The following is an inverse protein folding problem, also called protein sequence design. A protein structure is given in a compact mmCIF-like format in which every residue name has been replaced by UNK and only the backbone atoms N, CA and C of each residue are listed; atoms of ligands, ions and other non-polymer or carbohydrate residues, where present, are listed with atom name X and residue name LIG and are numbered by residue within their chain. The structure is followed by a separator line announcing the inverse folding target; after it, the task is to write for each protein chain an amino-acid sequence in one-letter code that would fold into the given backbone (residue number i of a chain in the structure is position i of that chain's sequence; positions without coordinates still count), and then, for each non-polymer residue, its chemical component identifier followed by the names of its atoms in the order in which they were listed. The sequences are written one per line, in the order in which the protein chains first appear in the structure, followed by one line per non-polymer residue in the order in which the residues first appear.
data_IF_777067576648
#
_entry.id   IF_777067576648
#
_cell.length_a   1.000
_cell.length_b   1.000
_cell.length_c   1.000
_cell.angle_alpha   90.00
_cell.angle_beta   90.00
_cell.angle_gamma   90.00
#
_symmetry.space_group_name_H-M   'P 1'
#
loop_
_entity.id
_entity.type
_entity.pdbx_description
1 polymer ?
#
# COMPACT_ATOMS: atom_id res chain seq x y z
N UNK A 1 17.73 0.46 -11.94
CA UNK A 1 17.51 -0.93 -12.04
C UNK A 1 16.49 -1.09 -11.54
N UNK A 2 15.16 -1.89 -11.96
CA UNK A 2 14.31 -2.09 -11.62
C UNK A 2 13.95 -3.10 -10.55
N UNK A 3 13.43 -2.77 -9.34
CA UNK A 3 13.08 -3.54 -7.88
C UNK A 3 11.85 -3.98 -7.89
N UNK A 4 11.09 -5.43 -7.61
CA UNK A 4 10.08 -5.84 -7.56
C UNK A 4 10.16 -6.51 -6.63
N UNK A 5 8.72 -6.30 -6.11
CA UNK A 5 8.38 -6.91 -4.16
C UNK A 5 7.08 -7.26 -4.46
N UNK A 6 6.06 -8.10 -3.88
CA UNK A 6 5.00 -8.54 -3.82
C UNK A 6 4.63 -8.89 -2.19
N UNK A 7 3.45 -8.45 -1.80
CA UNK A 7 3.05 -8.57 -0.70
C UNK A 7 1.29 -8.80 -0.96
N UNK A 8 0.84 -10.18 -0.86
CA UNK A 8 -0.03 -10.64 -0.06
C UNK A 8 -0.67 -10.05 0.88
N UNK A 9 -2.14 -9.94 0.39
CA UNK A 9 -2.98 -9.25 1.39
C UNK A 9 -4.72 -9.87 1.64
N UNK A 10 -5.62 -9.35 2.18
CA UNK A 10 -7.14 -10.35 2.05
C UNK A 10 -7.84 -9.11 2.52
N UNK A 11 -8.98 -9.07 1.91
CA UNK A 11 -10.40 -8.26 2.17
C UNK A 11 -10.81 -8.43 3.58
N UNK A 12 -11.60 -7.88 3.63
CA UNK A 12 -11.97 -7.76 5.43
C UNK A 12 -13.95 -7.10 5.08
N UNK A 13 -14.68 -7.17 5.85
CA UNK A 13 -16.10 -6.86 5.77
C UNK A 13 -16.19 -5.22 6.00
N UNK A 14 -15.33 -4.84 7.14
CA UNK A 14 -15.12 -3.47 6.69
C UNK A 14 -14.20 -2.70 6.02
N UNK A 15 -14.42 -2.57 4.88
CA UNK A 15 -13.79 -2.39 3.63
C UNK A 15 -14.25 -1.00 3.04
N UNK A 16 -13.73 0.21 3.48
CA UNK A 16 -14.58 1.10 2.89
C UNK A 16 -13.73 1.90 1.82
N UNK A 17 -11.94 2.28 2.38
CA UNK A 17 -11.47 3.16 1.48
C UNK A 17 -11.62 4.54 1.05
N UNK A 18 -11.92 5.35 1.56
CA UNK A 18 -12.60 6.54 1.40
C UNK A 18 -11.57 7.91 2.11
N UNK A 19 -10.24 7.43 2.81
CA UNK A 19 -9.48 8.42 3.06
C UNK A 19 -9.03 9.09 1.80
N UNK A 20 -9.01 10.37 1.30
CA UNK A 20 -8.27 11.40 0.22
C UNK A 20 -6.86 11.18 0.57
N UNK A 21 -5.97 10.90 1.22
CA UNK A 21 -5.20 11.10 1.16
C UNK A 21 -3.68 9.83 1.41
N UNK A 22 -4.47 9.16 1.59
CA UNK A 22 -3.20 7.51 1.58
C UNK A 22 -4.36 6.45 1.15
N UNK A 23 -3.06 5.64 1.30
CA UNK A 23 -3.68 3.79 1.04
C UNK A 23 -2.95 3.16 1.52
N UNK A 24 -3.53 2.68 2.25
CA UNK A 24 -3.23 1.35 3.72
C UNK A 24 -3.33 -0.16 3.78
N UNK A 25 -2.06 -1.22 3.54
CA UNK A 25 -2.10 -2.45 4.05
C UNK A 25 -2.06 -2.85 5.17
N UNK A 26 -2.07 -3.53 5.64
CA UNK A 26 -1.47 -4.13 7.01
C UNK A 26 -1.36 -5.56 8.08
N UNK A 27 -0.12 -5.61 8.32
CA UNK A 27 -0.57 -7.09 8.88
C UNK A 27 -1.55 -7.63 9.80
N UNK A 28 -1.97 -6.71 10.08
CA UNK A 28 -3.45 -7.09 11.55
C UNK A 28 -4.68 -7.58 10.75
N UNK A 29 -5.52 -8.64 11.61
CA UNK A 29 -6.34 -9.42 10.68
C UNK A 29 -7.95 -8.65 10.38
N UNK A 30 -8.02 -7.94 11.64
CA UNK A 30 -9.15 -6.65 12.14
C UNK A 30 -8.98 -5.42 11.27
N UNK A 31 -9.99 -4.83 10.98
CA UNK A 31 -10.24 -3.61 10.48
C UNK A 31 -11.67 -2.83 11.28
N UNK A 32 -11.56 -2.23 11.86
CA UNK A 32 -12.48 -1.10 12.42
C UNK A 32 -13.29 0.11 11.00
N UNK A 33 -13.80 -0.01 11.20
CA UNK A 33 -14.93 1.39 10.35
C UNK A 33 -14.32 2.65 10.22
N UNK A 34 -13.71 2.93 11.22
CA UNK A 34 -12.84 3.89 11.10
C UNK A 34 -11.40 3.61 10.42
N UNK A 35 -11.05 2.87 9.67
CA UNK A 35 -9.66 2.65 9.18
C UNK A 35 -10.06 3.22 7.73
N UNK A 36 -10.48 4.16 7.26
CA UNK A 36 -10.78 4.35 5.99
C UNK A 36 -9.86 4.58 4.71
N UNK A 37 -8.39 4.33 5.08
CA UNK A 37 -7.61 3.99 4.19
C UNK A 37 -7.12 3.05 3.85
N UNK A 38 -8.06 2.05 4.85
CA UNK A 38 -7.11 0.46 4.86
C UNK A 38 -7.39 0.02 3.58
N UNK A 39 -7.24 -0.61 2.56
CA UNK A 39 -7.57 -1.69 1.56
C UNK A 39 -7.03 -3.34 1.35
N UNK A 40 -6.30 -3.98 2.53
CA UNK A 40 -6.30 -5.07 3.02
C UNK A 40 -5.83 -5.00 3.94
N UNK A 41 -6.05 -6.32 4.42
CA UNK A 41 -5.70 -6.66 5.88
C UNK A 41 -4.79 -8.12 5.61
N UNK A 42 -4.47 -8.80 7.17
CA UNK A 42 -3.63 -10.04 7.17
C UNK A 42 -2.81 -10.02 5.98
N UNK A 43 -1.74 -8.64 5.58
CA UNK A 43 -0.53 -8.67 5.04
C UNK A 43 0.27 -9.57 5.24
N UNK A 44 1.51 -10.14 4.20
CA UNK A 44 1.93 -10.98 4.67
C UNK A 44 3.15 -10.07 5.40
N UNK A 45 3.67 -8.71 5.18
CA UNK A 45 4.51 -8.33 6.01
C UNK A 45 4.17 -6.83 6.17
N UNK A 46 4.28 -6.13 7.18
CA UNK A 46 4.54 -4.56 7.01
C UNK A 46 5.60 -3.98 6.47
N UNK A 47 6.17 -3.11 6.66
CA UNK A 47 7.49 -2.07 6.40
C UNK A 47 8.71 -2.60 6.62
N UNK A 48 8.88 -2.93 7.69
CA UNK A 48 9.78 -4.08 7.76
C UNK A 48 10.36 -5.44 7.26
N UNK A 49 9.35 -6.26 6.75
CA UNK A 49 9.57 -7.27 6.14
C UNK A 49 9.78 -6.96 4.31
N UNK A 50 10.15 -5.59 4.27
CA UNK A 50 10.41 -5.37 2.80
C UNK A 50 12.50 -5.84 2.65
N UNK A 51 12.56 -6.67 1.37
CA UNK A 51 13.86 -6.15 1.48
C UNK A 51 14.63 -5.18 1.17
N UNK A 52 15.88 -5.91 1.78
CA UNK A 52 16.76 -4.65 1.98
C UNK A 52 17.11 -3.55 0.88
N UNK A 53 16.86 -4.94 -0.45
CA UNK A 53 18.13 -3.97 -1.58
C UNK A 53 16.69 -3.35 -2.60
N UNK A 54 15.28 -3.41 -2.01
CA UNK A 54 13.95 -2.30 -2.02
C UNK A 54 14.20 -1.23 -1.58
N UNK A 55 14.43 -1.40 -0.16
CA UNK A 55 14.57 -0.04 1.08
C UNK A 55 15.46 0.41 0.34
N UNK A 56 16.91 0.23 0.16
CA UNK A 56 17.79 1.31 -0.47
C UNK A 56 17.42 1.61 -1.79
N UNK A 57 16.46 1.38 -2.51
CA UNK A 57 15.88 2.04 -3.87
C UNK A 57 14.82 3.01 -3.49
N UNK A 58 14.00 2.66 -2.04
CA UNK A 58 12.74 3.51 -2.03
C UNK A 58 13.31 4.81 -1.31
N UNK A 59 15.17 4.80 -0.51
CA UNK A 59 15.27 5.72 0.28
C UNK A 59 16.20 6.84 -0.52
N UNK A 60 15.63 6.69 -2.31
CA UNK A 60 16.44 7.42 -3.28
C UNK A 60 15.75 8.35 -3.22
N UNK A 61 15.57 9.53 -3.35
CA UNK A 61 14.80 11.01 -4.04
C UNK A 61 14.26 11.00 -4.88
N UNK A 62 15.24 10.58 -6.30
CA UNK A 62 15.06 10.77 -7.41
C UNK A 62 13.99 9.16 -7.92
N UNK A 63 14.01 8.39 -7.21
CA UNK A 63 13.34 6.94 -6.99
C UNK A 63 11.76 7.44 -7.92
N UNK A 64 11.51 6.56 -8.46
CA UNK A 64 10.06 6.83 -9.16
C UNK A 64 9.27 5.28 -8.43
N UNK A 65 8.40 5.35 -8.03
CA UNK A 65 7.21 4.10 -7.41
C UNK A 65 6.00 3.75 -8.20
N UNK A 66 5.99 2.44 -8.42
CA UNK A 66 4.35 2.26 -8.93
C UNK A 66 3.94 0.85 -8.32
N UNK A 67 3.21 1.86 -7.81
CA UNK A 67 2.29 0.17 -6.68
C UNK A 67 1.10 0.07 -7.61
N UNK A 68 0.78 -1.26 -8.09
CA UNK A 68 -0.05 -1.92 -8.34
C UNK A 68 -1.04 -2.70 -7.31
N UNK A 69 -2.24 -2.78 -7.41
CA UNK A 69 -3.00 -3.31 -6.44
C UNK A 69 -3.82 -4.27 -7.19
N UNK A 70 -3.90 -5.35 -6.74
CA UNK A 70 -4.67 -6.52 -8.20
C UNK A 70 -5.86 -7.19 -7.08
N UNK A 71 -6.65 -7.13 -7.58
CA UNK A 71 -7.83 -8.26 -6.75
C UNK A 71 -8.61 -8.61 -8.14
N UNK A 72 -8.93 -9.89 -8.16
CA UNK A 72 -9.11 -10.57 -9.39
C UNK A 72 -8.80 -10.59 -10.48
N UNK A 73 -9.06 -9.96 -11.63
CA UNK A 73 -9.30 -9.56 -12.89
C UNK A 73 -8.99 -8.27 -13.04
N UNK A 74 -9.37 -7.21 -11.52
CA UNK A 74 -9.25 -5.91 -11.39
C UNK A 74 -7.63 -5.29 -11.16
N UNK A 75 -7.14 -4.43 -11.66
CA UNK A 75 -5.94 -3.72 -10.89
C UNK A 75 -6.34 -2.08 -11.13
N UNK A 76 -5.40 -1.56 -9.91
CA UNK A 76 -5.21 -0.31 -9.35
C UNK A 76 -3.87 0.03 -9.45
N UNK A 77 -3.75 0.90 -10.36
CA UNK A 77 -2.08 1.64 -10.44
C UNK A 77 -1.95 3.39 -9.21
N UNK A 78 -0.93 3.34 -8.59
CA UNK A 78 -0.62 4.45 -8.22
C UNK A 78 0.89 4.46 -8.50
N UNK A 79 1.13 5.75 -8.82
CA UNK A 79 2.71 6.31 -9.30
C UNK A 79 2.85 7.18 -7.79
N UNK A 80 3.98 7.62 -7.71
CA UNK A 80 4.48 7.90 -6.26
C UNK A 80 6.43 8.44 -6.16
N UNK A 81 6.77 8.70 -5.04
CA UNK A 81 8.31 8.91 -5.12
C UNK A 81 8.81 8.25 -3.63
N UNK A 82 9.85 7.59 -3.88
CA UNK A 82 11.14 7.74 -2.73
C UNK A 82 11.82 8.53 -1.91
N UNK A 83 11.97 8.53 -1.19
CA UNK A 83 12.66 10.19 -0.17
C UNK A 83 13.83 9.12 0.44
N UNK A 84 14.61 10.07 1.12
CA UNK A 84 15.94 9.91 2.13
C UNK A 84 15.60 9.25 2.91
N UNK A 85 14.64 10.00 3.72
CA UNK A 85 13.66 9.83 4.76
C UNK A 85 12.76 9.20 5.02
N UNK A 86 12.71 8.04 4.25
CA UNK A 86 11.77 7.01 4.40
C UNK A 86 12.48 6.12 5.33
N UNK A 87 11.70 5.53 6.67
CA UNK A 87 12.01 4.95 7.72
C UNK A 87 11.90 3.54 7.36
N UNK A 88 10.93 3.06 6.89
CA UNK A 88 10.56 1.46 6.60
C UNK A 88 10.52 0.84 7.49
N UNK A 89 10.44 0.62 9.00
CA UNK A 89 10.62 0.09 9.77
C UNK A 89 9.73 -0.83 10.22
N UNK A 90 8.36 0.16 10.13
CA UNK A 90 6.54 -0.64 11.21
C UNK A 90 7.07 -2.11 10.35
N UNK A 91 6.27 -3.17 11.70
CA UNK A 91 5.97 -4.22 11.63
C UNK A 91 4.62 -4.70 10.87
N UNK A 92 3.47 -3.87 11.09
CA UNK A 92 2.12 -4.25 10.62
C UNK A 92 2.20 -3.10 9.45
N UNK A 93 2.55 -2.23 8.96
CA UNK A 93 1.45 -1.51 8.64
C UNK A 93 2.56 -0.88 7.31
N UNK A 94 1.81 -0.71 5.93
CA UNK A 94 2.21 -0.03 5.05
C UNK A 94 1.25 1.15 4.25
N UNK A 95 1.64 2.50 4.31
CA UNK A 95 1.01 3.35 4.42
C UNK A 95 1.72 4.28 2.74
N UNK A 96 1.19 4.10 1.79
CA UNK A 96 1.66 4.97 0.84
C UNK A 96 0.56 6.78 0.65
N UNK A 97 1.24 8.18 0.32
CA UNK A 97 0.94 9.23 0.62
C UNK A 97 0.43 10.19 -0.35
N UNK A 98 -0.74 10.84 -0.73
CA UNK A 98 0.16 12.00 -1.41
C UNK A 98 0.54 13.24 -0.92
N UNK A 99 0.80 13.16 0.21
CA UNK A 99 1.65 14.35 0.51
C UNK A 99 3.18 13.69 1.26
N UNK A 100 3.95 15.08 1.29
CA UNK A 100 5.15 14.80 1.34
C UNK A 100 5.69 14.11 2.99
N UNK A 101 4.65 13.95 3.66
CA UNK A 101 4.81 13.46 5.22
C UNK A 101 5.65 12.13 5.52
N UNK A 102 6.27 11.53 6.03
CA UNK A 102 7.28 10.44 6.19
C UNK A 102 7.25 9.60 7.35
N UNK A 103 6.84 8.89 8.08
CA UNK A 103 7.07 7.88 9.14
C UNK A 103 7.50 6.46 8.87
N UNK A 104 7.48 5.91 9.66
CA UNK A 104 8.02 4.17 10.08
C UNK A 104 7.76 3.55 9.15
N UNK A 105 5.64 3.91 8.85
CA UNK A 105 4.84 3.11 7.94
C UNK A 105 4.93 3.71 6.69
N UNK A 106 5.39 5.23 6.26
CA UNK A 106 5.54 5.42 5.20
C UNK A 106 6.50 4.71 3.93
N UNK A 107 5.67 4.30 2.68
CA UNK A 107 6.56 3.28 1.87
C UNK A 107 6.56 4.82 0.49
N UNK A 108 5.64 5.44 0.60
CA UNK A 108 5.61 6.37 -0.54
C UNK A 108 5.28 7.90 -0.18
N UNK A 109 5.76 8.47 -1.07
CA UNK A 109 5.27 9.96 -0.71
C UNK A 109 4.82 10.37 -2.23
N UNK A 110 4.37 11.86 -2.31
CA UNK A 110 3.81 12.32 -3.51
C UNK A 110 2.86 11.34 -4.72
N UNK A 111 2.29 10.63 -4.21
CA UNK A 111 1.42 9.26 -4.90
C UNK A 111 0.19 10.71 -5.59
N UNK A 112 0.11 10.25 -6.96
CA UNK A 112 -1.62 10.49 -7.66
C UNK A 112 -2.26 10.65 -7.53
N UNK A 113 -2.61 9.09 -6.46
CA UNK A 113 -3.90 8.91 -6.30
C UNK A 113 -4.13 8.22 -4.58
N UNK A 114 -5.52 8.21 -4.07
CA UNK A 114 -5.16 8.23 -2.23
C UNK A 114 -6.41 6.41 -2.70
N UNK A 115 -7.03 6.30 -1.47
CA UNK A 115 -7.77 4.98 -1.16
C UNK A 115 -9.33 5.38 -1.82
N UNK A 116 -9.95 6.38 -2.08
CA UNK A 116 -11.19 7.11 -2.72
C UNK A 116 -11.12 7.02 -4.00
N UNK A 117 -10.08 6.53 -4.31
CA UNK A 117 -9.55 6.88 -5.90
C UNK A 117 -9.97 5.48 -6.43
N UNK A 118 -9.73 4.55 -5.10
CA UNK A 118 -9.93 2.91 -6.01
C UNK A 118 -11.74 2.96 -6.69
N UNK A 119 -12.03 2.03 -7.72
CA UNK A 119 -13.17 1.77 -8.10
C UNK A 119 -14.10 1.06 -7.30
N UNK A 120 -14.84 1.54 -6.88
CA UNK A 120 -16.16 1.39 -5.77
C UNK A 120 -16.48 -0.68 -5.94
N UNK A 121 -16.24 -0.70 -6.95
CA UNK A 121 -16.31 -2.25 -7.79
C UNK A 121 -15.36 -3.19 -6.97
N UNK A 122 -13.75 -2.36 -7.09
CA UNK A 122 -12.99 -3.32 -6.51
C UNK A 122 -13.04 -3.63 -4.74
N UNK A 123 -13.76 -1.97 -4.53
CA UNK A 123 -13.48 -2.08 -2.88
C UNK A 123 -14.99 -3.61 -2.51
N UNK A 124 -15.76 -3.38 -3.21
CA UNK A 124 -17.05 -4.26 -3.33
C UNK A 124 -16.67 -5.84 -3.33
N UNK A 125 -15.47 -5.95 -3.71
CA UNK A 125 -14.62 -7.41 -4.02
C UNK A 125 -13.93 -7.64 -2.60
N UNK A 126 -13.58 -6.75 -1.90
CA UNK A 126 -12.24 -6.33 -0.93
C UNK A 126 -13.29 -6.49 0.44
N UNK A 127 -14.72 -6.59 -0.20
CA UNK A 127 -15.63 -6.63 1.48
C UNK A 127 -15.57 -8.13 1.58
N UNK A 128 -15.23 -9.08 0.66
CA UNK A 128 -15.12 -10.49 1.16
C UNK A 128 -13.82 -10.39 2.09
N UNK A 129 -14.04 -11.36 3.06
CA UNK A 129 -12.83 -11.70 3.73
C UNK A 129 -11.95 -13.42 3.20
N UNK A 130 -12.51 -13.59 2.02
CA UNK A 130 -11.59 -14.66 1.21
C UNK A 130 -11.41 -13.76 0.00
N UNK A 131 -11.64 -13.07 -0.41
CA UNK A 131 -11.19 -11.92 -1.26
C UNK A 131 -9.56 -11.63 -1.07
N UNK A 132 -8.90 -12.36 -1.92
CA UNK A 132 -7.11 -12.33 -2.13
C UNK A 132 -7.16 -10.96 -2.85
N UNK A 133 -6.26 -10.25 -2.04
CA UNK A 133 -5.02 -9.31 -3.11
C UNK A 133 -3.58 -9.47 -3.01
N UNK A 134 -3.04 -8.59 -4.14
CA UNK A 134 -1.93 -8.31 -4.04
C UNK A 134 -1.16 -6.81 -4.41
N UNK A 135 -0.47 -6.59 -3.37
CA UNK A 135 0.17 -5.03 -3.28
C UNK A 135 1.64 -5.51 -3.99
N UNK A 136 1.63 -4.95 -5.48
CA UNK A 136 2.62 -4.60 -6.10
C UNK A 136 3.71 -3.61 -6.25
N UNK A 137 4.83 -3.69 -5.61
CA UNK A 137 5.87 -2.40 -5.49
C UNK A 137 7.01 -2.64 -6.65
N UNK A 138 7.21 -1.69 -7.32
CA UNK A 138 7.93 -1.30 -9.02
C UNK A 138 8.61 -0.08 -8.16
N UNK A 139 10.13 -0.23 -7.97
CA UNK A 139 10.93 1.05 -7.92
C UNK A 139 12.16 0.92 -9.02
N UNK A 140 11.98 2.24 -9.87
CA UNK A 140 13.23 2.17 -10.99
C UNK A 140 14.04 3.92 -10.52
#
# INVERSE_FOLDING_TARGET
MLVRFEIPFYGHPNMRAFHPRTIEITTEPELTVQGDCIVGVNASCGCSGIPEQMKRALRRSESKIKITIKVDESSFVVFGNGHEDLVLENTHDIVIRKSRYTCPRTLAINCDKASDDIPRKMIKQLQDPKTRGLFVIEVT
#
